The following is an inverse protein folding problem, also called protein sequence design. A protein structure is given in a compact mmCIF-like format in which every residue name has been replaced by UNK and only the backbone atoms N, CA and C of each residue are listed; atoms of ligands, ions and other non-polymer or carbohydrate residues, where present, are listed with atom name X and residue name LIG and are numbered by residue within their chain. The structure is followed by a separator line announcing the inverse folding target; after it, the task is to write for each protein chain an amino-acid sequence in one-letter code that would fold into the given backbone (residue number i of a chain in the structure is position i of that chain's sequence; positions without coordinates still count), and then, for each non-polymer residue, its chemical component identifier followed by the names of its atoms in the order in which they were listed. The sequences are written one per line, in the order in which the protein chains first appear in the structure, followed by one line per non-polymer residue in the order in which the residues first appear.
data_IF_482049858589
#
_entry.id   IF_482049858589
#
_cell.length_a   1.000
_cell.length_b   1.000
_cell.length_c   1.000
_cell.angle_alpha   90.00
_cell.angle_beta   90.00
_cell.angle_gamma   90.00
#
_symmetry.space_group_name_H-M   'P 1'
#
loop_
_entity.id
_entity.type
_entity.pdbx_description
1 polymer ?
#
# COMPACT_ATOMS: atom_id res chain seq x y z
N UNK A 1 -29.32 69.42 43.97
CA UNK A 1 -29.48 68.00 45.18
C UNK A 1 -29.07 67.50 44.40
N UNK A 2 -28.15 66.83 44.50
CA UNK A 2 -27.25 65.33 44.01
C UNK A 2 -28.54 63.82 44.74
N UNK A 3 -28.72 62.68 43.65
CA UNK A 3 -28.57 61.86 43.75
C UNK A 3 -28.10 60.75 42.80
N UNK A 4 -26.62 60.27 43.29
CA UNK A 4 -26.12 59.31 42.35
C UNK A 4 -26.91 58.32 42.52
N UNK A 5 -26.77 56.88 41.82
CA UNK A 5 -26.59 55.72 41.99
C UNK A 5 -26.05 55.31 40.89
N UNK A 6 -24.74 54.17 41.23
CA UNK A 6 -23.52 53.45 40.47
C UNK A 6 -24.49 52.01 40.53
N UNK A 7 -24.29 51.47 39.62
CA UNK A 7 -24.01 49.72 39.37
C UNK A 7 -24.03 49.55 37.51
N UNK A 8 -23.14 48.35 37.34
CA UNK A 8 -22.28 47.27 37.74
C UNK A 8 -21.63 46.90 36.98
N UNK A 9 -20.26 46.52 37.13
CA UNK A 9 -19.48 45.74 36.55
C UNK A 9 -20.18 44.61 35.67
N UNK A 10 -19.79 44.07 34.45
CA UNK A 10 -18.89 42.30 34.34
C UNK A 10 -18.94 42.96 32.79
N UNK A 11 -18.00 42.70 32.07
CA UNK A 11 -16.94 42.49 30.80
C UNK A 11 -16.02 41.23 30.87
N UNK A 12 -16.51 39.76 31.31
CA UNK A 12 -15.60 38.86 31.33
C UNK A 12 -14.78 38.47 29.91
N UNK A 13 -13.31 38.85 29.97
CA UNK A 13 -12.14 38.85 29.02
C UNK A 13 -12.17 37.38 28.77
N UNK A 14 -13.07 37.00 27.67
CA UNK A 14 -12.31 35.04 27.51
C UNK A 14 -11.34 35.46 26.73
N UNK A 15 -10.25 34.67 27.17
CA UNK A 15 -8.80 35.07 26.87
C UNK A 15 -8.85 33.23 26.21
N UNK A 16 -9.24 33.61 24.94
CA UNK A 16 -8.77 32.54 23.70
C UNK A 16 -7.48 32.35 23.52
N UNK A 17 -6.99 31.03 24.33
CA UNK A 17 -5.50 30.13 23.99
C UNK A 17 -5.80 29.09 23.16
N UNK A 18 -5.76 29.84 21.86
CA UNK A 18 -5.70 29.25 20.55
C UNK A 18 -4.42 28.54 20.46
N UNK A 19 -4.60 27.02 21.14
CA UNK A 19 -3.04 25.85 20.96
C UNK A 19 -3.29 25.74 19.65
N UNK A 20 -2.40 26.30 19.37
CA UNK A 20 -1.46 25.87 17.58
C UNK A 20 -0.76 24.53 17.99
N UNK A 21 -1.94 24.00 17.43
CA UNK A 21 -1.35 22.28 17.13
C UNK A 21 0.29 22.58 16.99
N UNK A 22 1.18 21.56 17.57
CA UNK A 22 2.53 21.50 17.42
C UNK A 22 2.99 19.82 16.49
N UNK A 23 2.48 20.84 14.85
CA UNK A 23 2.80 20.04 14.14
C UNK A 23 3.99 21.06 13.37
N UNK A 24 5.21 20.90 13.66
CA UNK A 24 6.36 21.32 12.00
C UNK A 24 5.85 20.76 11.12
N UNK A 25 6.31 21.52 10.14
CA UNK A 25 6.17 21.17 8.91
C UNK A 25 7.31 20.11 8.15
N UNK A 26 8.06 19.45 9.26
CA UNK A 26 8.66 17.89 9.44
C UNK A 26 7.71 16.79 9.78
N UNK A 27 6.94 17.24 10.44
CA UNK A 27 5.60 16.52 11.43
C UNK A 27 4.74 15.84 10.16
N UNK A 28 4.43 16.46 9.23
CA UNK A 28 3.49 16.46 8.29
C UNK A 28 4.49 15.97 6.33
N UNK A 29 5.72 15.91 6.86
CA UNK A 29 6.54 15.32 5.28
C UNK A 29 6.40 14.00 5.74
N UNK A 30 5.85 13.16 4.36
CA UNK A 30 5.87 11.90 3.99
C UNK A 30 7.23 11.27 4.60
N UNK A 31 7.14 10.64 6.02
CA UNK A 31 8.19 9.41 5.74
C UNK A 31 8.59 8.85 4.59
N UNK A 32 9.81 8.77 3.84
CA UNK A 32 10.08 8.13 2.92
C UNK A 32 10.39 6.67 3.67
N UNK A 33 9.71 5.06 3.18
CA UNK A 33 10.28 4.12 2.83
C UNK A 33 11.03 3.58 2.39
N UNK A 34 12.17 2.90 2.12
CA UNK A 34 12.60 1.97 1.30
C UNK A 34 11.73 0.90 0.60
N UNK A 35 12.09 1.16 -0.50
CA UNK A 35 10.82 -0.45 -1.13
C UNK A 35 11.99 -0.40 -2.57
N UNK A 36 11.78 -1.56 -2.86
CA UNK A 36 12.79 -2.31 -3.71
C UNK A 36 12.38 -1.43 -5.20
N UNK A 37 13.45 -1.67 -6.42
CA UNK A 37 13.42 -0.66 -7.49
C UNK A 37 12.17 -0.71 -8.38
N UNK A 38 11.71 -0.27 -8.86
CA UNK A 38 10.60 -0.45 -10.03
C UNK A 38 11.40 -0.81 -11.71
N UNK A 39 12.59 -1.18 -10.81
CA UNK A 39 12.82 -1.89 -12.46
C UNK A 39 12.21 -3.18 -12.50
N UNK A 40 11.83 -3.77 -14.03
CA UNK A 40 11.09 -5.18 -13.52
C UNK A 40 10.40 -5.30 -13.18
N UNK A 41 9.70 -4.47 -12.46
CA UNK A 41 8.49 -4.70 -11.48
C UNK A 41 6.79 -5.18 -11.96
N UNK A 42 6.90 -4.58 -13.61
CA UNK A 42 5.86 -4.77 -14.34
C UNK A 42 5.61 -6.18 -14.40
N UNK A 43 6.47 -7.33 -14.94
CA UNK A 43 6.56 -8.74 -14.42
C UNK A 43 5.69 -9.13 -13.01
N UNK A 44 6.72 -8.56 -12.12
CA UNK A 44 6.05 -9.06 -10.45
C UNK A 44 4.61 -8.60 -10.22
N UNK A 45 4.28 -7.40 -10.58
CA UNK A 45 2.69 -6.95 -10.55
C UNK A 45 1.97 -7.72 -11.16
N UNK A 46 2.42 -8.44 -12.52
CA UNK A 46 1.19 -8.99 -13.24
C UNK A 46 1.34 -10.58 -12.02
N UNK A 47 2.10 -10.76 -11.85
CA UNK A 47 2.21 -11.89 -10.60
C UNK A 47 1.45 -11.96 -9.23
N UNK A 48 1.29 -10.47 -8.66
CA UNK A 48 1.12 -10.29 -7.57
C UNK A 48 -0.95 -10.07 -8.17
N UNK A 49 -1.05 -9.37 -9.57
CA UNK A 49 -2.47 -9.65 -9.84
C UNK A 49 -3.37 -11.06 -10.34
N UNK A 50 -2.22 -11.84 -10.38
CA UNK A 50 -2.99 -13.00 -11.02
C UNK A 50 -2.83 -14.20 -9.38
N UNK A 51 -2.94 -13.42 -8.92
CA UNK A 51 -2.67 -14.43 -7.67
C UNK A 51 -3.13 -14.23 -6.37
N UNK A 52 -3.24 -12.68 -6.04
CA UNK A 52 -3.54 -11.76 -4.74
C UNK A 52 -4.76 -10.41 -5.38
N UNK A 53 -4.68 -10.52 -6.52
CA UNK A 53 -5.72 -9.24 -7.25
C UNK A 53 -6.80 -8.92 -8.00
N UNK A 54 -7.37 -10.78 -7.48
CA UNK A 54 -9.07 -10.92 -8.11
C UNK A 54 -9.89 -10.32 -7.31
N UNK A 55 -10.84 -10.21 -7.76
CA UNK A 55 -12.00 -9.50 -7.01
C UNK A 55 -12.53 -9.73 -5.23
N UNK A 56 -12.42 -11.27 -5.49
CA UNK A 56 -12.29 -12.17 -4.08
C UNK A 56 -11.07 -11.61 -3.17
N UNK A 57 -10.69 -11.56 -3.85
CA UNK A 57 -8.89 -11.10 -2.74
C UNK A 57 -8.53 -9.72 -2.88
N UNK A 58 -7.27 -9.14 -3.33
CA UNK A 58 -7.21 -7.75 -2.86
C UNK A 58 -7.44 -6.95 -3.93
N UNK A 59 -7.95 -7.50 -5.10
CA UNK A 59 -8.66 -6.69 -5.97
C UNK A 59 -9.82 -5.91 -5.67
N UNK A 60 -10.11 -5.39 -4.54
CA UNK A 60 -11.12 -5.03 -3.75
C UNK A 60 -10.82 -3.82 -2.82
N UNK A 61 -11.46 -2.74 -3.14
CA UNK A 61 -11.23 -1.67 -2.61
C UNK A 61 -11.27 -1.34 -0.73
N UNK A 62 -12.51 -2.19 -0.72
CA UNK A 62 -12.35 -2.77 0.92
C UNK A 62 -11.35 -3.78 1.74
N UNK A 63 -10.37 -4.04 0.89
CA UNK A 63 -9.18 -4.45 1.11
C UNK A 63 -8.05 -3.15 1.52
N UNK A 64 -7.50 -3.47 2.81
CA UNK A 64 -5.76 -2.54 3.19
C UNK A 64 -4.72 -2.29 2.02
N UNK A 65 -4.57 -4.21 1.71
CA UNK A 65 -3.75 -3.97 0.04
C UNK A 65 -4.19 -4.71 -0.63
N UNK A 66 -3.96 -3.71 -1.80
CA UNK A 66 -4.73 -3.55 -3.21
C UNK A 66 -3.75 -3.71 -4.45
N UNK A 67 -4.34 -5.07 -4.91
CA UNK A 67 -3.73 -5.05 -6.21
C UNK A 67 -4.64 -4.68 -7.11
N UNK A 68 -4.43 -3.30 -8.35
CA UNK A 68 -5.06 -3.08 -9.61
C UNK A 68 -4.37 -3.60 -10.87
N UNK A 69 -5.50 -3.96 -11.55
CA UNK A 69 -5.25 -4.64 -12.91
C UNK A 69 -6.29 -5.20 -13.57
N UNK A 70 -6.38 -5.90 -14.54
CA UNK A 70 -7.44 -6.18 -15.54
C UNK A 70 -8.65 -6.68 -15.02
N UNK A 71 -8.03 -8.30 -14.24
CA UNK A 71 -8.45 -9.13 -13.50
C UNK A 71 -9.17 -8.96 -12.22
N UNK A 72 -9.21 -7.70 -11.70
CA UNK A 72 -9.73 -7.18 -10.03
C UNK A 72 -10.00 -5.86 -10.30
N UNK A 73 -9.75 -4.91 -8.94
CA UNK A 73 -9.97 -3.53 -8.68
C UNK A 73 -9.00 -2.72 -10.08
N UNK A 74 -10.08 -1.40 -10.95
CA UNK A 74 -8.86 -1.12 -11.18
C UNK A 74 -8.67 0.57 -11.04
N UNK A 75 -7.81 1.52 -11.17
CA UNK A 75 -7.46 2.60 -10.60
C UNK A 75 -8.57 3.16 -11.48
N UNK A 76 -9.08 4.44 -10.25
CA UNK A 76 -9.62 5.44 -10.84
C UNK A 76 -9.13 6.99 -10.56
N UNK A 77 -8.33 7.65 -11.81
CA UNK A 77 -7.98 9.19 -11.23
C UNK A 77 -9.27 9.77 -10.62
N UNK A 78 -8.56 10.91 -9.78
CA UNK A 78 -9.39 12.03 -9.59
C UNK A 78 -10.50 12.87 -10.59
N UNK A 79 -10.40 12.39 -11.44
CA UNK A 79 -11.27 13.35 -12.90
C UNK A 79 -12.32 12.45 -13.15
N UNK A 80 -12.25 11.03 -12.24
CA UNK A 80 -13.07 9.55 -12.72
C UNK A 80 -12.34 8.73 -13.81
N UNK A 81 -11.76 9.37 -14.50
CA UNK A 81 -11.10 8.32 -15.66
C UNK A 81 -10.13 7.14 -15.01
N UNK A 82 -10.03 6.65 -15.76
CA UNK A 82 -9.01 4.74 -15.81
C UNK A 82 -9.93 3.51 -16.98
N UNK A 83 -9.41 2.89 -16.52
CA UNK A 83 -10.01 1.72 -17.72
C UNK A 83 -10.78 0.95 -16.85
N UNK A 84 -11.82 0.30 -17.38
CA UNK A 84 -13.24 -0.33 -16.86
C UNK A 84 -12.62 -1.53 -16.84
N UNK A 85 -12.88 -2.23 -15.88
CA UNK A 85 -12.86 -3.68 -14.82
C UNK A 85 -13.41 -4.76 -16.21
N UNK A 86 -12.75 -5.72 -15.99
CA UNK A 86 -13.26 -7.14 -17.20
C UNK A 86 -12.97 -6.66 -18.53
N UNK A 87 -12.50 -5.40 -18.92
CA UNK A 87 -12.22 -5.27 -20.34
C UNK A 87 -10.39 -6.36 -21.24
N UNK A 88 -10.40 -6.02 -22.35
CA UNK A 88 -9.13 -6.56 -22.50
C UNK A 88 -8.14 -5.45 -22.43
N UNK A 89 -7.99 -4.31 -21.71
CA UNK A 89 -6.90 -3.38 -21.69
C UNK A 89 -6.44 -3.68 -20.20
N UNK A 90 -4.78 -4.10 -20.73
CA UNK A 90 -4.00 -4.64 -19.83
C UNK A 90 -3.76 -3.69 -18.76
N UNK A 91 -3.16 -4.37 -17.59
CA UNK A 91 -2.51 -3.29 -16.68
C UNK A 91 -2.14 -2.17 -16.96
N UNK A 92 -2.13 -0.24 -16.66
CA UNK A 92 -1.82 0.63 -16.84
C UNK A 92 -0.42 0.74 -16.34
N UNK A 93 0.52 1.51 -16.45
CA UNK A 93 1.78 1.91 -15.41
C UNK A 93 1.45 2.71 -14.37
N UNK A 94 0.03 3.32 -14.45
CA UNK A 94 -0.10 4.35 -13.23
C UNK A 94 -0.90 2.86 -11.98
N UNK A 95 -1.29 2.19 -12.64
CA UNK A 95 -1.79 1.08 -11.34
C UNK A 95 -0.78 -0.36 -11.49
N UNK A 96 0.54 -0.42 -12.39
CA UNK A 96 1.49 -1.06 -12.07
C UNK A 96 2.68 -0.57 -10.98
N UNK A 97 2.86 1.12 -10.81
CA UNK A 97 3.40 2.05 -10.13
C UNK A 97 2.77 1.78 -8.49
N UNK A 98 1.29 2.20 -8.82
CA UNK A 98 0.25 2.08 -7.56
C UNK A 98 0.24 0.48 -6.82
N UNK A 99 0.09 -0.39 -7.48
CA UNK A 99 0.97 -1.94 -6.80
C UNK A 99 1.74 -2.18 -6.27
N UNK A 100 3.37 -1.46 -7.14
CA UNK A 100 4.04 -1.36 -6.05
C UNK A 100 4.05 -0.63 -4.69
N UNK A 101 3.70 0.67 -4.62
CA UNK A 101 3.45 1.18 -3.53
C UNK A 101 2.21 0.49 -2.48
N UNK A 102 1.36 -0.31 -2.93
CA UNK A 102 0.54 -0.46 -2.15
C UNK A 102 0.86 -2.02 -1.31
N UNK A 103 1.90 -2.79 -2.20
CA UNK A 103 2.63 -3.76 -1.61
C UNK A 103 3.83 -2.91 -0.37
N UNK A 104 4.63 -2.04 -0.82
CA UNK A 104 5.74 -1.76 0.46
C UNK A 104 4.78 -0.84 1.47
N UNK A 105 3.74 -0.06 1.00
CA UNK A 105 2.88 0.47 1.96
C UNK A 105 2.54 -0.13 3.00
N UNK A 106 2.40 -1.58 2.91
CA UNK A 106 1.76 -2.47 3.97
C UNK A 106 2.26 -2.49 5.17
N UNK A 107 3.50 -2.64 5.44
CA UNK A 107 4.63 -2.57 6.27
C UNK A 107 5.36 -1.90 6.17
N UNK A 108 5.45 -0.59 6.30
CA UNK A 108 6.78 0.37 5.72
C UNK A 108 8.17 -0.29 6.30
N UNK A 109 7.49 -0.25 7.76
CA UNK A 109 8.80 -0.17 8.86
C UNK A 109 9.56 -1.61 8.42
N UNK A 110 9.03 -2.32 8.13
CA UNK A 110 9.24 -3.83 7.92
C UNK A 110 10.15 -3.68 6.48
N UNK A 111 9.37 -3.61 5.62
CA UNK A 111 9.89 -3.38 4.45
C UNK A 111 11.23 -2.63 4.12
N UNK A 112 11.35 -1.74 4.80
CA UNK A 112 12.72 -0.64 5.11
C UNK A 112 13.89 -1.70 5.25
N UNK A 113 13.75 -2.51 6.56
CA UNK A 113 14.77 -3.15 7.30
C UNK A 113 15.21 -4.62 6.10
N UNK A 114 13.63 -5.21 5.41
CA UNK A 114 14.01 -6.27 4.24
C UNK A 114 15.13 -5.69 3.36
N UNK A 115 14.70 -4.63 3.08
CA UNK A 115 15.29 -3.94 1.30
C UNK A 115 16.90 -3.24 1.98
N UNK A 116 17.20 -3.00 3.53
CA UNK A 116 18.30 -2.49 3.86
C UNK A 116 18.92 -3.75 4.19
N UNK A 117 18.37 -5.34 4.06
CA UNK A 117 19.02 -6.18 4.34
C UNK A 117 19.07 -6.61 5.96
N UNK A 118 18.65 -5.59 6.61
CA UNK A 118 18.39 -5.84 8.16
C UNK A 118 17.62 -7.04 9.08
N UNK A 119 16.48 -7.31 7.98
CA UNK A 119 15.86 -8.49 8.14
C UNK A 119 15.28 -9.50 6.49
N UNK A 120 14.73 -10.50 7.03
CA UNK A 120 14.49 -11.47 5.70
C UNK A 120 12.80 -11.65 5.07
N UNK A 121 13.23 -11.82 3.67
CA UNK A 121 11.54 -11.26 3.21
C UNK A 121 10.57 -11.74 3.88
N UNK A 122 10.73 -12.83 4.79
CA UNK A 122 9.73 -13.71 5.13
C UNK A 122 9.39 -12.89 5.94
N UNK A 123 10.04 -12.25 7.13
CA UNK A 123 9.27 -11.46 8.25
C UNK A 123 8.07 -10.62 7.61
N UNK A 124 7.86 -10.15 6.21
CA UNK A 124 6.68 -9.21 5.69
C UNK A 124 5.41 -10.57 5.88
N UNK A 125 4.10 -10.03 6.52
CA UNK A 125 3.07 -10.43 6.56
C UNK A 125 2.33 -10.38 4.76
N UNK A 126 3.13 -9.43 3.71
CA UNK A 126 3.30 -10.17 2.38
C UNK A 126 3.84 -10.88 2.44
N UNK A 127 4.57 -11.93 2.95
CA UNK A 127 4.91 -13.41 2.08
C UNK A 127 4.30 -13.90 3.03
N UNK A 128 4.14 -14.36 4.68
CA UNK A 128 3.34 -14.70 5.65
C UNK A 128 1.82 -15.28 5.51
N UNK A 129 1.60 -14.58 4.97
CA UNK A 129 -0.24 -15.12 4.65
C UNK A 129 -0.11 -15.45 3.25
N UNK A 130 0.30 -15.72 2.21
CA UNK A 130 0.15 -16.14 0.51
C UNK A 130 0.65 -17.65 1.15
N UNK A 131 1.90 -17.55 1.83
CA UNK A 131 2.55 -18.74 2.25
C UNK A 131 1.72 -19.73 2.88
N UNK A 132 0.51 -19.37 3.85
CA UNK A 132 0.29 -19.57 5.24
C UNK A 132 1.09 -19.88 6.28
N UNK A 133 2.17 -19.10 6.93
CA UNK A 133 2.85 -19.20 8.14
C UNK A 133 1.87 -17.97 8.70
N UNK A 134 1.13 -17.11 8.48
CA UNK A 134 -0.25 -16.54 9.01
C UNK A 134 -1.60 -16.91 8.31
N UNK A 135 -2.48 -17.10 9.18
CA UNK A 135 -3.22 -17.10 8.79
C UNK A 135 -4.21 -16.16 7.55
N UNK A 136 -4.63 -16.60 6.79
CA UNK A 136 -4.98 -16.29 5.33
C UNK A 136 -6.06 -16.21 5.06
N UNK A 137 -7.33 -15.85 5.05
CA UNK A 137 -8.97 -15.69 4.41
C UNK A 137 -8.98 -16.12 2.61
N UNK A 138 -8.06 -15.79 2.15
CA UNK A 138 -7.23 -16.56 0.57
C UNK A 138 -6.57 -17.54 0.54
N UNK A 139 -7.02 -18.01 1.54
CA UNK A 139 -5.60 -19.71 2.02
C UNK A 139 -4.51 -19.47 1.11
N UNK A 140 -3.70 -20.53 0.64
CA UNK A 140 -2.46 -20.64 0.20
C UNK A 140 -2.39 -20.26 -1.40
N UNK A 141 -1.79 -19.02 -1.70
CA UNK A 141 -1.58 -18.03 -2.40
C UNK A 141 -0.30 -18.51 -3.55
N UNK A 142 1.10 -18.60 -2.35
CA UNK A 142 2.42 -19.12 -2.64
C UNK A 142 2.83 -20.29 -2.25
N UNK A 143 2.92 -21.22 -2.80
CA UNK A 143 3.86 -22.29 -1.95
C UNK A 143 5.48 -21.73 -2.08
N UNK A 144 6.00 -22.06 -1.03
CA UNK A 144 7.24 -21.67 -0.49
C UNK A 144 8.37 -22.50 -1.54
N UNK A 145 8.91 -21.67 -2.44
CA UNK A 145 10.08 -22.40 -3.78
C UNK A 145 9.28 -22.42 -4.78
N UNK A 146 8.19 -22.38 -5.18
CA UNK A 146 7.27 -22.30 -6.38
C UNK A 146 7.82 -20.76 -7.31
N UNK A 147 7.31 -20.90 -8.70
CA UNK A 147 8.18 -20.13 -9.41
C UNK A 147 7.01 -18.40 -8.85
N UNK A 148 6.15 -18.71 -8.49
CA UNK A 148 5.49 -17.10 -8.02
C UNK A 148 6.24 -16.91 -6.85
N UNK A 149 6.31 -17.71 -5.95
CA UNK A 149 7.65 -16.97 -4.95
C UNK A 149 8.72 -16.85 -5.11
N UNK A 150 9.32 -17.33 -5.83
CA UNK A 150 10.58 -17.48 -6.68
C UNK A 150 10.71 -15.53 -7.20
N UNK A 151 9.42 -14.92 -7.84
CA UNK A 151 9.34 -14.09 -8.65
C UNK A 151 9.18 -12.87 -7.79
N UNK A 152 8.15 -13.37 -6.52
CA UNK A 152 8.04 -12.19 -5.75
C UNK A 152 9.51 -11.79 -4.57
N UNK A 153 9.85 -13.10 -4.07
CA UNK A 153 11.04 -12.71 -3.13
C UNK A 153 12.44 -12.81 -3.66
N UNK A 154 12.74 -12.45 -5.22
CA UNK A 154 13.51 -12.18 -5.79
C UNK A 154 13.53 -10.44 -6.18
N UNK A 155 12.42 -10.41 -6.21
CA UNK A 155 12.14 -8.81 -6.14
C UNK A 155 12.03 -7.73 -4.82
N UNK A 156 12.34 -8.80 -4.08
CA UNK A 156 11.92 -7.58 -2.73
C UNK A 156 13.46 -7.80 -2.16
N UNK A 157 13.99 -8.77 -2.74
CA UNK A 157 15.85 -8.99 -2.52
C UNK A 157 16.83 -7.68 -3.06
N UNK A 158 15.71 -6.86 -4.34
CA UNK A 158 15.82 -6.27 -5.33
C UNK A 158 16.63 -6.94 -6.72
N UNK A 159 16.52 -8.24 -7.23
CA UNK A 159 17.15 -8.14 -8.67
C UNK A 159 15.70 -9.44 -8.74
N UNK A 160 14.94 -8.97 -9.71
CA UNK A 160 14.04 -9.92 -10.13
C UNK A 160 14.30 -10.82 -10.86
N UNK A 161 14.12 -12.13 -10.31
CA UNK A 161 14.32 -13.65 -11.57
C UNK A 161 13.40 -13.53 -12.71
N UNK A 162 13.56 -12.65 -13.88
CA UNK A 162 11.92 -12.39 -14.87
C UNK A 162 11.82 -13.96 -15.51
N UNK A 163 12.36 -14.80 -15.33
CA UNK A 163 12.43 -16.91 -16.28
C UNK A 163 11.15 -17.18 -14.72
N UNK A 164 11.73 -16.70 -13.64
CA UNK A 164 10.43 -17.05 -12.47
C UNK A 164 8.95 -16.68 -13.06
N UNK A 165 9.62 -15.03 -12.89
CA UNK A 165 7.89 -14.59 -13.06
C UNK A 165 7.62 -15.12 -14.25
N UNK A 166 7.70 -14.67 -15.41
CA UNK A 166 7.78 -15.44 -16.86
C UNK A 166 6.76 -16.58 -16.76
N UNK A 167 7.15 -17.77 -16.11
CA UNK A 167 7.11 -19.07 -15.81
C UNK A 167 5.51 -19.09 -15.14
N UNK A 168 6.14 -18.10 -13.66
CA UNK A 168 4.73 -18.00 -12.89
C UNK A 168 3.57 -17.85 -13.28
N UNK A 169 3.36 -16.89 -14.60
CA UNK A 169 2.51 -16.01 -15.24
C UNK A 169 1.87 -17.38 -16.22
N UNK A 170 2.76 -18.61 -16.21
CA UNK A 170 1.48 -19.79 -17.23
C UNK A 170 1.25 -20.98 -16.17
N UNK A 171 1.37 -21.27 -14.70
CA UNK A 171 1.03 -22.09 -14.13
C UNK A 171 0.00 -21.59 -13.54
N UNK A 172 -1.39 -22.81 -13.57
CA UNK A 172 -2.67 -22.17 -13.27
C UNK A 172 -2.95 -21.25 -12.09
#
# INVERSE_FOLDING_TARGET
MIRARHSMMLALAALSVGTAGCLGESDSAPLGYNCPTGENFEIVSQVFERRCGTLDCHGDPSRPLRFYGRGGLRLRLPDGSGPPSGTQIGTTPVEINENRFSACGLEPEIMDNVVAGRDVPESLTLIKKPRLIEAHKGGQQLAEGSLADTCIISWIQGAVNEAACDRALLEP
#
